data_IF_227513366235
#
_entry.id   IF_227513366235
#
_cell.length_a   1.000
_cell.length_b   1.000
_cell.length_c   1.000
_cell.angle_alpha   90.00
_cell.angle_beta   90.00
_cell.angle_gamma   90.00
#
_symmetry.space_group_name_H-M   'P 1'
#
loop_
_entity.id
_entity.type
_entity.pdbx_description
1 polymer ?
#
# COMPACT_ATOMS: atom_id res chain seq x y z
N UNK A 1 -26.80 -31.55 12.21
CA UNK A 1 -26.77 -30.00 11.75
C UNK A 1 -26.30 -29.12 12.49
N UNK A 2 -25.20 -28.13 12.53
CA UNK A 2 -25.28 -27.49 13.45
C UNK A 2 -26.16 -26.38 12.86
N UNK A 3 -27.17 -25.71 13.68
CA UNK A 3 -28.17 -24.87 13.28
C UNK A 3 -27.35 -23.40 13.09
N UNK A 4 -26.44 -23.20 13.43
CA UNK A 4 -25.78 -21.87 13.16
C UNK A 4 -25.00 -21.60 11.86
N UNK A 5 -24.86 -22.95 11.22
CA UNK A 5 -23.82 -23.05 9.97
C UNK A 5 -24.89 -23.77 8.49
N UNK A 6 -24.73 -22.47 7.68
CA UNK A 6 -25.81 -22.60 6.38
C UNK A 6 -24.43 -22.92 5.31
N UNK A 7 -24.90 -24.24 4.94
CA UNK A 7 -24.11 -25.00 3.42
C UNK A 7 -24.87 -24.14 2.24
N UNK A 8 -23.72 -23.91 1.22
CA UNK A 8 -24.72 -23.66 0.04
C UNK A 8 -23.51 -24.03 -1.35
N UNK A 9 -24.04 -24.38 -2.03
CA UNK A 9 -23.13 -25.63 -3.54
C UNK A 9 -23.51 -24.95 -4.43
N UNK A 10 -22.34 -24.34 -5.20
CA UNK A 10 -22.35 -23.37 -6.33
C UNK A 10 -21.92 -24.00 -7.49
N UNK A 11 -22.94 -24.45 -8.45
CA UNK A 11 -23.00 -25.30 -9.39
C UNK A 11 -22.29 -24.83 -10.59
N UNK A 12 -22.31 -24.00 -10.88
CA UNK A 12 -21.46 -22.92 -12.32
C UNK A 12 -20.88 -21.88 -11.85
N UNK A 13 -20.34 -21.53 -10.62
CA UNK A 13 -19.34 -21.05 -10.11
C UNK A 13 -18.21 -21.53 -9.57
N UNK A 14 -17.05 -21.83 -10.01
CA UNK A 14 -15.76 -22.49 -9.25
C UNK A 14 -14.58 -21.77 -8.66
N UNK A 15 -14.60 -20.16 -9.21
CA UNK A 15 -13.43 -19.28 -8.11
C UNK A 15 -14.13 -18.43 -7.51
N UNK A 16 -15.10 -17.47 -8.11
CA UNK A 16 -15.57 -16.36 -7.59
C UNK A 16 -17.19 -16.14 -7.91
N UNK A 17 -17.87 -16.87 -7.25
CA UNK A 17 -19.17 -16.78 -6.96
C UNK A 17 -19.60 -15.23 -7.45
N UNK A 18 -18.80 -13.76 -6.73
CA UNK A 18 -20.06 -12.68 -6.77
C UNK A 18 -19.97 -11.92 -8.15
N UNK A 19 -18.84 -12.71 -8.80
CA UNK A 19 -18.96 -12.16 -10.16
C UNK A 19 -19.46 -13.13 -11.03
N UNK A 20 -19.87 -14.11 -10.70
CA UNK A 20 -20.56 -15.05 -11.93
C UNK A 20 -21.87 -15.58 -11.96
N UNK A 21 -21.97 -16.69 -12.40
CA UNK A 21 -23.48 -17.24 -12.88
C UNK A 21 -24.37 -17.23 -11.77
N UNK A 22 -23.89 -17.86 -10.58
CA UNK A 22 -24.67 -18.28 -9.04
C UNK A 22 -24.67 -16.42 -8.13
N UNK A 23 -24.10 -15.71 -8.76
CA UNK A 23 -23.87 -14.21 -7.54
C UNK A 23 -25.64 -13.89 -7.23
N UNK A 24 -26.60 -14.25 -7.82
CA UNK A 24 -27.75 -13.98 -7.61
C UNK A 24 -28.51 -15.40 -6.39
N UNK A 25 -28.43 -16.56 -6.49
CA UNK A 25 -28.05 -17.22 -4.90
C UNK A 25 -27.49 -16.77 -4.29
N UNK A 26 -26.12 -16.51 -4.19
CA UNK A 26 -24.98 -16.32 -2.93
C UNK A 26 -25.97 -14.94 -2.46
N UNK A 27 -26.58 -13.92 -2.98
CA UNK A 27 -26.58 -12.59 -2.84
C UNK A 27 -28.57 -12.85 -2.05
N UNK A 28 -29.04 -13.97 -2.56
CA UNK A 28 -30.60 -13.77 -1.80
C UNK A 28 -30.17 -14.83 -0.50
N UNK A 29 -29.40 -15.46 -0.45
CA UNK A 29 -29.24 -16.23 0.55
C UNK A 29 -28.35 -15.80 2.26
N UNK A 30 -27.45 -15.12 1.31
CA UNK A 30 -26.78 -14.31 2.47
C UNK A 30 -27.85 -13.32 2.91
N UNK A 31 -28.55 -12.60 2.34
CA UNK A 31 -29.29 -11.95 2.80
C UNK A 31 -30.11 -12.13 3.85
N UNK A 32 -30.99 -13.28 3.75
CA UNK A 32 -31.54 -14.15 4.76
C UNK A 32 -31.05 -14.60 5.86
N UNK A 33 -30.02 -14.87 5.06
CA UNK A 33 -29.05 -15.39 6.64
C UNK A 33 -28.55 -13.95 7.27
N UNK A 34 -28.20 -13.20 6.93
CA UNK A 34 -28.26 -12.03 7.54
C UNK A 34 -29.47 -11.54 8.65
N UNK A 35 -30.61 -11.14 7.88
CA UNK A 35 -31.73 -11.36 8.58
C UNK A 35 -32.47 -12.14 9.65
N UNK A 36 -32.22 -13.42 9.31
CA UNK A 36 -32.34 -14.13 10.94
C UNK A 36 -31.42 -14.41 11.62
N UNK A 37 -30.51 -13.38 11.62
CA UNK A 37 -29.44 -13.49 12.87
C UNK A 37 -29.72 -12.03 13.19
N UNK A 38 -30.22 -11.14 12.42
CA UNK A 38 -30.49 -9.79 13.01
C UNK A 38 -32.10 -10.07 14.19
N UNK A 39 -32.81 -10.74 13.38
CA UNK A 39 -34.21 -11.29 14.03
C UNK A 39 -34.07 -12.11 15.14
N UNK A 40 -32.99 -12.76 15.77
CA UNK A 40 -32.14 -13.95 16.46
C UNK A 40 -33.31 -14.97 16.28
N UNK A 41 -33.75 -15.07 14.95
CA UNK A 41 -34.30 -16.02 14.36
C UNK A 41 -33.26 -17.72 14.69
N UNK A 42 -31.91 -17.64 14.16
CA UNK A 42 -30.75 -18.54 14.33
C UNK A 42 -30.38 -18.95 16.04
N UNK A 43 -30.64 -17.94 16.92
CA UNK A 43 -30.33 -18.31 18.21
C UNK A 43 -31.25 -18.78 19.28
N UNK A 44 -32.55 -18.76 18.67
CA UNK A 44 -33.55 -19.27 19.24
C UNK A 44 -33.79 -20.84 18.83
N UNK A 45 -33.38 -21.79 17.73
CA UNK A 45 -33.13 -23.06 17.49
C UNK A 45 -32.50 -23.98 18.33
N UNK A 46 -31.36 -23.74 19.05
CA UNK A 46 -30.87 -24.46 19.80
C UNK A 46 -30.38 -24.81 21.19
N UNK A 47 -31.20 -23.91 21.77
CA UNK A 47 -31.16 -23.67 23.34
C UNK A 47 -32.16 -23.62 24.16
N UNK A 48 -34.02 -24.16 23.58
CA UNK A 48 -34.89 -24.11 24.08
C UNK A 48 -35.03 -23.90 25.76
N UNK A 49 -34.08 -24.04 26.80
CA UNK A 49 -34.09 -24.70 28.35
C UNK A 49 -33.28 -23.64 29.05
N UNK A 50 -32.53 -22.81 28.80
CA UNK A 50 -31.50 -22.32 29.40
C UNK A 50 -31.20 -20.37 28.79
N UNK A 51 -32.51 -19.75 28.07
CA UNK A 51 -32.15 -18.40 28.14
C UNK A 51 -31.80 -17.29 28.44
N UNK A 52 -32.72 -17.53 29.94
CA UNK A 52 -32.66 -15.86 30.95
C UNK A 52 -31.83 -15.81 31.19
N UNK A 53 -30.86 -16.92 31.54
CA UNK A 53 -29.80 -16.77 33.04
C UNK A 53 -28.69 -16.43 32.11
N UNK A 54 -28.50 -16.99 30.63
CA UNK A 54 -27.27 -16.21 29.72
C UNK A 54 -27.07 -14.71 29.29
N UNK A 55 -28.67 -14.60 28.76
CA UNK A 55 -28.89 -13.34 28.25
C UNK A 55 -28.72 -12.02 29.19
N UNK A 56 -29.21 -12.30 30.73
CA UNK A 56 -28.68 -11.62 31.68
C UNK A 56 -26.93 -11.62 32.26
N UNK A 57 -26.42 -12.77 31.81
CA UNK A 57 -25.14 -12.68 32.22
C UNK A 57 -24.14 -12.09 30.93
N UNK A 58 -24.54 -11.84 30.04
CA UNK A 58 -23.64 -11.21 28.99
C UNK A 58 -24.52 -9.96 28.81
N UNK A 59 -25.18 -9.50 28.96
CA UNK A 59 -25.69 -7.88 29.20
C UNK A 59 -24.85 -7.53 30.42
N UNK A 60 -24.73 -8.46 31.48
CA UNK A 60 -24.00 -7.72 33.11
C UNK A 60 -22.64 -7.40 32.48
N UNK A 61 -21.82 -8.70 31.69
CA UNK A 61 -20.47 -8.51 31.26
C UNK A 61 -20.09 -7.47 30.16
N UNK A 62 -21.39 -7.32 29.05
CA UNK A 62 -21.77 -6.03 28.58
C UNK A 62 -21.27 -4.66 28.93
N UNK A 63 -22.12 -4.27 30.29
CA UNK A 63 -22.04 -3.19 31.32
C UNK A 63 -20.59 -3.20 31.88
N UNK A 64 -20.21 -4.43 32.10
CA UNK A 64 -18.60 -4.37 32.97
C UNK A 64 -17.65 -4.10 32.00
N UNK A 65 -17.75 -4.19 30.85
CA UNK A 65 -16.42 -3.77 29.53
C UNK A 65 -16.59 -2.61 29.40
N UNK A 66 -18.25 -1.60 29.16
CA UNK A 66 -18.37 -0.13 29.16
C UNK A 66 -18.12 0.20 29.96
N UNK A 67 -18.29 -0.16 31.18
CA UNK A 67 -17.64 0.96 32.31
C UNK A 67 -16.53 0.80 32.57
N UNK A 68 -15.78 -0.33 32.35
CA UNK A 68 -14.05 0.52 31.62
C UNK A 68 -13.33 1.05 30.94
N UNK A 69 -14.42 0.80 30.03
CA UNK A 69 -13.88 1.71 28.58
C UNK A 69 -14.18 3.38 29.20
N UNK A 70 -15.47 3.50 29.98
CA UNK A 70 -15.50 4.77 30.53
C UNK A 70 -14.28 5.58 31.28
N UNK A 71 -13.38 4.43 31.87
CA UNK A 71 -12.34 4.67 32.67
C UNK A 71 -10.80 5.69 32.59
N UNK A 72 -10.93 5.48 30.68
CA UNK A 72 -9.43 5.87 30.35
C UNK A 72 -9.62 7.38 29.58
N UNK A 73 -10.37 8.63 30.46
CA UNK A 73 -10.43 9.36 29.64
C UNK A 73 -9.78 10.39 30.84
N UNK A 74 -8.70 10.01 30.84
CA UNK A 74 -7.24 10.97 31.92
C UNK A 74 -6.21 10.99 30.70
N UNK A 75 -6.33 10.62 29.68
CA UNK A 75 -5.56 11.39 28.38
C UNK A 75 -5.75 12.12 27.62
N UNK A 76 -5.12 13.35 27.66
CA UNK A 76 -5.00 14.86 27.35
C UNK A 76 -5.76 14.66 25.50
N UNK A 77 -6.06 13.55 25.14
CA UNK A 77 -6.05 13.39 23.61
C UNK A 77 -7.43 12.02 23.02
N UNK A 78 -8.17 12.49 22.75
CA UNK A 78 -9.16 11.08 22.47
C UNK A 78 -8.76 10.51 21.28
N UNK A 79 -9.09 9.18 20.86
CA UNK A 79 -9.11 8.47 20.01
C UNK A 79 -9.40 8.98 18.48
N UNK A 80 -10.15 9.82 18.81
CA UNK A 80 -10.75 10.89 17.72
C UNK A 80 -9.99 12.18 17.16
N UNK A 81 -8.69 12.53 17.95
CA UNK A 81 -8.10 13.64 18.15
C UNK A 81 -7.09 13.26 17.14
N UNK A 82 -6.52 11.79 17.57
CA UNK A 82 -5.31 10.57 16.61
C UNK A 82 -5.70 10.22 15.16
N UNK A 83 -7.24 10.25 14.98
CA UNK A 83 -7.78 10.34 13.82
C UNK A 83 -8.10 10.96 13.03
N UNK A 84 -8.08 12.39 13.42
CA UNK A 84 -7.76 13.88 13.12
C UNK A 84 -6.18 14.27 12.64
N UNK A 85 -5.33 13.66 13.46
CA UNK A 85 -4.45 13.86 13.53
C UNK A 85 -3.41 13.25 12.16
N UNK A 86 -3.71 11.86 12.43
CA UNK A 86 -3.77 10.86 11.21
C UNK A 86 -4.02 11.35 9.93
N UNK A 87 -5.37 11.49 10.08
CA UNK A 87 -5.93 12.19 8.44
C UNK A 87 -5.35 13.68 7.79
N UNK A 88 -5.05 14.77 9.24
CA UNK A 88 -3.50 15.57 8.47
C UNK A 88 -2.63 15.64 8.48
N UNK A 89 -1.81 14.44 8.49
CA UNK A 89 -0.37 14.04 8.32
C UNK A 89 -0.64 12.75 7.01
N UNK A 90 -1.93 12.27 6.99
CA UNK A 90 -1.79 11.77 5.56
C UNK A 90 -2.29 12.82 4.37
N UNK A 91 -3.31 13.52 4.98
CA UNK A 91 -3.26 14.78 3.66
C UNK A 91 -1.71 15.40 3.15
N UNK A 92 -1.57 15.78 4.53
CA UNK A 92 0.03 16.57 4.07
C UNK A 92 0.83 15.59 3.24
N UNK A 93 1.35 14.49 3.27
CA UNK A 93 1.71 13.32 2.73
C UNK A 93 1.05 13.26 1.19
N UNK A 94 -0.04 13.46 1.10
CA UNK A 94 -0.92 13.15 -0.18
C UNK A 94 -0.15 14.30 -1.15
N UNK A 95 -0.46 15.39 -0.45
CA UNK A 95 -0.39 16.70 -0.90
C UNK A 95 1.45 17.29 -1.23
N UNK A 96 2.16 16.69 -0.60
CA UNK A 96 3.50 15.97 -0.98
C UNK A 96 4.15 15.07 -1.91
N UNK A 97 3.37 13.99 -2.12
CA UNK A 97 3.39 12.85 -2.99
C UNK A 97 2.98 13.29 -4.34
N UNK A 98 1.77 13.91 -4.35
CA UNK A 98 1.33 14.65 -5.80
C UNK A 98 1.87 15.94 -6.05
N UNK A 99 2.57 16.92 -5.10
CA UNK A 99 2.73 18.17 -6.02
C UNK A 99 4.27 17.91 -6.15
N UNK A 100 3.81 18.02 -7.62
CA UNK A 100 4.90 18.11 -8.65
C UNK A 100 6.03 19.10 -8.17
N UNK A 101 7.54 18.47 -8.00
CA UNK A 101 8.12 19.60 -7.11
C UNK A 101 8.82 20.55 -8.14
N UNK A 102 8.58 21.77 -7.31
CA UNK A 102 8.20 23.01 -8.37
C UNK A 102 9.95 23.71 -8.26
N UNK A 103 10.98 22.56 -8.39
CA UNK A 103 12.38 22.09 -8.24
C UNK A 103 13.10 21.21 -9.40
N UNK A 104 13.36 21.47 -10.19
CA UNK A 104 14.09 20.07 -11.24
C UNK A 104 15.34 19.72 -10.34
N UNK A 105 15.39 18.10 -10.04
CA UNK A 105 16.66 17.80 -9.15
C UNK A 105 18.08 18.46 -9.61
N UNK A 106 18.68 18.51 -8.55
CA UNK A 106 19.68 19.69 -8.86
C UNK A 106 21.60 18.68 -9.04
N UNK A 107 21.63 18.48 -10.52
CA UNK A 107 22.56 17.52 -11.11
C UNK A 107 24.09 18.46 -10.61
N UNK A 108 24.73 17.63 -10.11
CA UNK A 108 26.85 17.88 -9.95
C UNK A 108 27.06 17.66 -11.20
N UNK A 109 27.93 18.52 -11.12
CA UNK A 109 28.89 18.71 -12.50
C UNK A 109 29.01 17.34 -13.35
N UNK A 110 29.68 16.43 -12.60
CA UNK A 110 30.09 15.71 -12.43
C UNK A 110 29.13 14.33 -12.98
N UNK A 111 28.00 14.57 -12.52
CA UNK A 111 26.37 13.76 -12.52
C UNK A 111 25.92 13.81 -13.88
N UNK A 112 26.11 15.40 -14.06
CA UNK A 112 26.27 15.60 -15.81
C UNK A 112 26.48 15.28 -16.88
N UNK A 113 27.95 14.95 -16.64
CA UNK A 113 28.62 14.52 -17.31
C UNK A 113 28.85 13.21 -17.46
N UNK A 114 28.42 11.94 -16.27
CA UNK A 114 27.64 10.58 -16.73
C UNK A 114 26.50 10.59 -17.27
N UNK A 115 24.97 11.54 -17.06
CA UNK A 115 24.23 11.25 -18.06
C UNK A 115 24.64 11.57 -19.50
N UNK A 116 25.56 12.58 -19.99
CA UNK A 116 25.89 12.75 -21.30
C UNK A 116 26.88 11.40 -22.26
N UNK A 117 27.56 11.10 -21.00
CA UNK A 117 28.57 9.83 -21.34
C UNK A 117 27.45 8.42 -21.94
N UNK A 118 26.53 8.58 -20.50
CA UNK A 118 25.43 7.43 -20.77
C UNK A 118 24.74 7.07 -22.17
N UNK A 119 24.44 8.55 -22.70
CA UNK A 119 23.85 8.67 -24.17
C UNK A 119 24.43 9.06 -25.14
N UNK A 120 25.41 9.66 -25.17
CA UNK A 120 26.56 9.90 -26.00
C UNK A 120 26.95 7.91 -26.65
N UNK A 121 27.16 7.55 -25.70
CA UNK A 121 28.18 6.24 -25.74
C UNK A 121 27.30 5.44 -26.73
N UNK A 122 25.94 5.05 -26.63
CA UNK A 122 24.95 4.26 -27.37
C UNK A 122 24.59 4.70 -28.71
N UNK A 123 24.56 6.58 -29.31
CA UNK A 123 24.32 7.13 -29.93
C UNK A 123 25.67 6.86 -30.68
N UNK A 124 26.99 6.77 -30.27
CA UNK A 124 28.22 6.76 -30.79
C UNK A 124 28.21 5.22 -31.34
N UNK A 125 27.77 4.41 -30.53
CA UNK A 125 27.55 2.74 -31.10
C UNK A 125 26.92 2.52 -32.56
N UNK A 126 25.19 3.14 -32.48
CA UNK A 126 24.71 2.63 -32.98
C UNK A 126 24.99 3.54 -34.57
N UNK A 127 25.42 4.96 -34.45
CA UNK A 127 26.12 5.63 -35.42
C UNK A 127 27.16 4.55 -36.11
N UNK A 128 28.40 4.15 -35.47
CA UNK A 128 29.10 3.38 -36.38
C UNK A 128 28.28 2.10 -36.69
N UNK A 129 27.73 1.57 -36.28
CA UNK A 129 27.36 0.21 -37.12
C UNK A 129 26.34 0.45 -38.16
N UNK A 130 25.80 1.88 -38.66
CA UNK A 130 24.64 2.25 -39.68
C UNK A 130 25.31 2.59 -40.79
N UNK A 131 26.57 3.64 -40.08
CA UNK A 131 27.59 5.17 -41.27
C UNK A 131 28.44 4.51 -41.18
N UNK A 132 29.30 3.35 -40.56
CA UNK A 132 30.83 2.95 -40.71
C UNK A 132 31.04 3.81 -39.86
N UNK A 133 30.68 5.15 -39.50
CA UNK A 133 31.41 6.26 -39.85
C UNK A 133 32.49 6.05 -38.14
N UNK A 134 33.69 6.47 -38.27
CA UNK A 134 34.98 6.17 -37.30
C UNK A 134 36.04 7.47 -36.95
N UNK A 135 35.57 8.52 -36.73
CA UNK A 135 36.41 9.87 -36.74
C UNK A 135 37.67 9.43 -36.06
N UNK A 136 38.05 8.35 -35.38
CA UNK A 136 39.34 8.07 -34.45
C UNK A 136 39.86 6.75 -35.04
N UNK A 137 39.22 6.09 -36.02
CA UNK A 137 39.68 4.90 -36.28
C UNK A 137 39.92 3.87 -35.03
N UNK A 138 39.34 4.10 -33.83
CA UNK A 138 39.13 3.14 -32.65
C UNK A 138 37.87 2.69 -32.59
N UNK A 139 37.13 2.16 -33.92
CA UNK A 139 35.72 1.65 -34.19
C UNK A 139 34.87 1.51 -32.61
N UNK A 140 34.06 0.68 -32.05
CA UNK A 140 33.18 1.15 -31.57
C UNK A 140 33.40 1.32 -30.21
N UNK A 141 34.71 0.86 -29.82
CA UNK A 141 35.61 1.23 -28.02
C UNK A 141 35.37 2.50 -27.61
N UNK A 142 35.40 3.63 -28.32
CA UNK A 142 35.03 5.08 -27.39
C UNK A 142 33.64 4.98 -26.60
N UNK A 143 32.50 4.44 -27.80
CA UNK A 143 30.95 4.47 -27.04
C UNK A 143 31.05 3.65 -25.82
N UNK A 144 31.90 2.05 -26.16
CA UNK A 144 31.87 1.40 -24.69
C UNK A 144 32.16 2.03 -23.50
N UNK A 145 33.25 2.91 -23.93
CA UNK A 145 34.61 3.41 -22.72
C UNK A 145 33.55 4.41 -21.97
N UNK A 146 32.83 5.21 -22.57
CA UNK A 146 31.47 6.16 -22.81
C UNK A 146 30.82 5.50 -21.60
N UNK A 147 30.18 4.56 -22.05
CA UNK A 147 29.19 3.88 -20.58
C UNK A 147 29.24 3.71 -19.43
N UNK A 148 30.80 2.78 -19.57
CA UNK A 148 31.00 2.07 -18.38
C UNK A 148 31.55 3.01 -17.51
N UNK A 149 32.26 4.14 -18.27
CA UNK A 149 32.88 5.21 -17.38
C UNK A 149 31.44 5.94 -16.65
N UNK A 150 30.10 6.27 -17.30
CA UNK A 150 29.18 6.97 -17.27
C UNK A 150 28.46 6.22 -16.24
N UNK A 151 28.67 4.50 -16.14
CA UNK A 151 28.28 3.39 -14.96
C UNK A 151 28.70 3.67 -13.57
N UNK A 152 30.21 3.69 -13.84
CA UNK A 152 31.15 3.76 -12.39
C UNK A 152 30.90 5.03 -12.09
N UNK A 153 30.72 6.32 -12.32
CA UNK A 153 30.53 7.91 -11.83
C UNK A 153 29.21 7.62 -11.08
N UNK A 154 27.98 7.04 -11.56
CA UNK A 154 26.98 7.08 -11.18
C UNK A 154 26.84 6.44 -10.11
N UNK A 155 27.68 4.83 -10.00
CA UNK A 155 27.77 4.38 -8.59
C UNK A 155 28.54 4.99 -7.57
N UNK A 156 29.61 5.23 -7.65
CA UNK A 156 30.53 5.76 -6.93
C UNK A 156 29.56 6.64 -6.16
N UNK A 157 28.79 7.75 -7.07
CA UNK A 157 28.09 8.85 -6.53
C UNK A 157 26.45 8.71 -5.46
N UNK A 158 25.73 7.43 -5.62
CA UNK A 158 25.07 6.52 -5.35
C UNK A 158 25.56 6.71 -3.96
N UNK A 159 26.64 6.03 -4.18
CA UNK A 159 27.27 5.23 -2.75
C UNK A 159 27.28 6.01 -1.61
N UNK A 160 28.28 7.45 -2.34
CA UNK A 160 28.23 8.38 -1.34
C UNK A 160 26.80 9.19 -0.92
N UNK A 161 25.69 9.29 -1.37
CA UNK A 161 24.67 9.65 -0.71
C UNK A 161 24.33 9.30 1.01
N UNK A 162 24.83 7.97 0.94
CA UNK A 162 24.23 7.31 2.60
C UNK A 162 24.48 8.02 3.20
N UNK A 163 25.29 8.79 3.15
CA UNK A 163 26.61 9.61 4.58
C UNK A 163 26.53 10.48 5.41
N UNK A 164 25.12 11.63 4.36
CA UNK A 164 25.46 13.07 4.57
C UNK A 164 24.17 13.87 4.58
N UNK A 165 22.80 12.44 5.52
CA UNK A 165 21.87 12.87 6.02
C UNK A 165 21.91 13.47 7.12
N UNK A 166 22.82 13.72 7.70
CA UNK A 166 23.36 14.43 9.52
C UNK A 166 22.99 15.51 9.31
N UNK A 167 22.50 16.88 8.53
CA UNK A 167 22.85 18.21 8.76
C UNK A 167 21.97 19.03 7.79
N UNK A 168 20.24 18.31 7.76
CA UNK A 168 19.57 19.42 7.86
C UNK A 168 18.25 19.51 9.05
N UNK A 169 18.52 19.73 10.11
CA UNK A 169 17.96 20.16 11.11
C UNK A 169 17.82 21.47 11.69
N UNK A 170 17.24 22.00 10.48
CA UNK A 170 16.63 23.45 10.70
C UNK A 170 14.65 23.52 10.68
N UNK A 171 14.12 23.18 11.28
CA UNK A 171 12.92 23.94 12.02
C UNK A 171 12.74 25.00 12.40
N UNK A 172 12.47 25.82 11.74
CA UNK A 172 12.03 27.65 12.28
C UNK A 172 10.78 28.21 11.58
#
# INVERSE_FOLDING_TARGET
MSVDIREIIFEKSFHNVSLDYDSEILNEESGQFIQDVLTGELARGSYEYEEDDERDLIDAEFDSIVSSLSLDESTPTTYLDQLDRSESVESLIERNMYATPNRLPKFKKAQRGAIIALIAGPLYVIGYLVTHFDPFGLGVWPGVLAVVAGAITLFTQMEHREIDDSDSGAVL
#
